data_IF_252632846909
#
_entry.id   IF_252632846909
#
_cell.length_a   1.000
_cell.length_b   1.000
_cell.length_c   1.000
_cell.angle_alpha   90.00
_cell.angle_beta   90.00
_cell.angle_gamma   90.00
#
_symmetry.space_group_name_H-M   'P 1'
#
loop_
_entity.id
_entity.type
_entity.pdbx_description
1 polymer ?
#
# COMPACT_ATOMS: atom_id res chain seq x y z
N UNK A 1 -16.82 -6.68 2.15
CA UNK A 1 -17.55 -6.28 1.07
C UNK A 1 -16.18 -7.33 0.08
N UNK A 2 -17.01 -8.07 -0.82
CA UNK A 2 -15.84 -8.29 -1.78
C UNK A 2 -14.99 -7.86 -2.23
N UNK A 3 -13.74 -8.32 -2.46
CA UNK A 3 -12.89 -6.84 -3.38
C UNK A 3 -12.73 -7.94 -4.78
N UNK A 4 -13.00 -7.55 -6.05
CA UNK A 4 -13.03 -8.13 -6.96
C UNK A 4 -11.34 -8.16 -7.10
N UNK A 5 -11.12 -9.93 -8.18
CA UNK A 5 -9.39 -9.72 -8.50
C UNK A 5 -8.74 -8.65 -9.59
N UNK A 6 -9.53 -7.90 -9.73
CA UNK A 6 -8.87 -6.56 -10.37
C UNK A 6 -8.60 -5.60 -9.65
N UNK A 7 -9.58 -5.18 -7.91
CA UNK A 7 -8.75 -4.81 -7.26
C UNK A 7 -7.97 -5.24 -6.32
N UNK A 8 -7.49 -6.62 -6.51
CA UNK A 8 -6.81 -7.46 -5.49
C UNK A 8 -5.27 -6.90 -6.26
N UNK A 9 -5.48 -7.09 -7.80
CA UNK A 9 -4.25 -7.11 -8.60
C UNK A 9 -4.02 -5.72 -8.58
N UNK A 10 -4.98 -4.89 -8.47
CA UNK A 10 -4.39 -3.30 -8.80
C UNK A 10 -3.26 -3.35 -7.16
N UNK A 11 -3.98 -3.79 -5.61
CA UNK A 11 -3.32 -3.50 -4.75
C UNK A 11 -2.13 -4.10 -4.63
N UNK A 12 -2.00 -6.04 -5.15
CA UNK A 12 -0.79 -6.28 -5.09
C UNK A 12 0.41 -5.45 -5.93
N UNK A 13 0.06 -4.69 -7.01
CA UNK A 13 1.28 -3.97 -7.83
C UNK A 13 1.42 -2.71 -7.15
N UNK A 14 0.74 -2.07 -6.30
CA UNK A 14 1.27 -0.27 -5.56
C UNK A 14 1.61 -1.00 -4.52
N UNK A 15 1.52 -2.35 -4.06
CA UNK A 15 2.40 -2.74 -2.94
C UNK A 15 3.30 -3.08 -3.25
N UNK A 16 3.96 -3.58 -4.05
CA UNK A 16 5.05 -4.17 -4.37
C UNK A 16 5.89 -2.67 -5.05
N UNK A 17 5.05 -2.01 -6.12
CA UNK A 17 5.87 -0.42 -6.49
C UNK A 17 6.35 -0.32 -5.33
N UNK A 18 5.07 0.16 -3.96
CA UNK A 18 5.70 1.25 -2.85
C UNK A 18 7.02 0.76 -2.04
N UNK A 19 6.82 -1.14 -1.77
CA UNK A 19 8.01 -1.72 -1.11
C UNK A 19 9.26 -1.23 -1.77
N UNK A 20 9.28 -1.85 -2.88
CA UNK A 20 10.70 -1.30 -3.73
C UNK A 20 11.40 -0.02 -3.34
N UNK A 21 10.14 0.92 -3.23
CA UNK A 21 11.06 2.16 -2.88
C UNK A 21 11.79 2.17 -1.43
N UNK A 22 11.55 1.29 -0.59
CA UNK A 22 12.41 1.59 0.42
C UNK A 22 13.28 0.56 1.14
N UNK A 23 14.25 0.95 1.86
CA UNK A 23 15.59 -0.09 1.89
C UNK A 23 15.16 -1.95 2.32
N UNK A 24 15.45 -2.36 1.06
CA UNK A 24 15.72 -3.60 1.24
C UNK A 24 14.40 -4.25 0.71
N UNK A 25 13.24 -3.49 0.66
CA UNK A 25 11.81 -3.72 0.76
C UNK A 25 11.04 -3.52 1.57
N UNK A 26 11.94 -2.70 2.40
CA UNK A 26 10.86 -2.25 3.68
C UNK A 26 10.87 -3.37 5.23
N UNK A 27 10.99 -3.26 5.92
CA UNK A 27 10.50 -4.45 7.25
C UNK A 27 8.96 -4.78 7.26
N UNK A 28 8.95 -6.08 7.77
CA UNK A 28 7.43 -6.41 8.15
C UNK A 28 6.23 -5.07 8.20
N UNK A 29 6.82 -4.79 9.20
CA UNK A 29 5.72 -3.66 9.99
C UNK A 29 5.68 -2.55 8.62
N UNK A 30 6.41 -1.85 7.91
CA UNK A 30 6.19 -0.95 6.99
C UNK A 30 5.34 -1.49 5.69
N UNK A 31 5.86 -2.90 5.23
CA UNK A 31 4.70 -3.48 4.51
C UNK A 31 3.22 -3.47 4.73
N UNK A 32 3.54 -4.08 6.28
CA UNK A 32 2.09 -4.23 6.87
C UNK A 32 1.12 -3.34 6.91
N UNK A 33 1.80 -1.79 7.52
CA UNK A 33 1.07 -0.76 7.23
C UNK A 33 0.73 0.14 5.77
N UNK A 34 1.22 -0.03 5.34
CA UNK A 34 1.40 0.09 3.37
C UNK A 34 -0.68 -0.83 2.68
N UNK A 35 -0.20 -2.54 3.59
CA UNK A 35 -1.22 -3.07 2.65
C UNK A 35 -2.46 -3.06 3.48
N UNK A 36 -2.45 -2.65 4.89
CA UNK A 36 -3.69 -2.16 5.69
C UNK A 36 -4.12 -0.71 5.31
N UNK A 37 -3.45 0.10 4.38
CA UNK A 37 -3.53 1.70 3.79
C UNK A 37 -4.60 1.13 2.54
N UNK A 38 -4.25 -0.13 2.15
CA UNK A 38 -4.61 0.08 0.76
C UNK A 38 -5.81 -0.73 0.27
N UNK A 39 -5.91 -1.46 1.58
CA UNK A 39 -7.56 -2.33 1.78
C UNK A 39 -8.28 -1.45 2.24
N UNK A 40 -8.02 -0.47 3.20
CA UNK A 40 -8.62 0.23 3.84
C UNK A 40 -9.67 1.51 2.52
N UNK A 41 -8.74 1.56 1.62
CA UNK A 41 -9.03 2.75 0.52
C UNK A 41 -10.08 1.66 -0.31
N UNK A 42 -9.65 0.48 -0.72
CA UNK A 42 -10.46 0.07 -1.84
C UNK A 42 -11.86 -0.61 -0.88
N UNK A 43 -11.47 -0.81 0.50
CA UNK A 43 -13.33 -0.61 1.25
C UNK A 43 -14.02 0.40 1.25
N UNK A 44 -13.14 1.77 1.45
CA UNK A 44 -14.04 2.92 0.73
C UNK A 44 -14.44 3.21 -0.55
N UNK A 45 -14.10 2.05 -1.38
CA UNK A 45 -14.29 2.14 -2.73
C UNK A 45 -13.29 2.93 -3.24
N UNK A 46 -12.23 3.06 -3.12
CA UNK A 46 -11.02 3.78 -4.07
C UNK A 46 -10.28 2.32 -4.53
N UNK A 47 -10.74 2.40 -5.41
CA UNK A 47 -10.50 1.13 -6.79
C UNK A 47 -9.81 1.20 -7.77
N UNK A 48 -9.37 2.36 -8.13
CA UNK A 48 -8.65 2.73 -9.41
C UNK A 48 -7.10 2.33 -9.01
N UNK A 49 -6.08 2.18 -9.66
CA UNK A 49 -4.52 2.13 -9.49
C UNK A 49 -4.04 3.65 -9.10
N UNK A 50 -4.82 4.57 -9.82
CA UNK A 50 -4.21 5.89 -9.38
C UNK A 50 -4.57 6.15 -7.67
N UNK A 51 -5.85 6.04 -7.35
CA UNK A 51 -6.43 6.04 -6.33
C UNK A 51 -5.42 4.94 -4.95
N UNK A 52 -5.37 3.76 -5.59
CA UNK A 52 -4.51 3.09 -4.84
C UNK A 52 -3.12 3.58 -4.26
N UNK A 53 -2.58 3.74 -5.19
CA UNK A 53 -1.19 4.38 -5.36
C UNK A 53 -1.33 5.78 -4.52
N UNK A 54 -2.41 6.98 -4.73
CA UNK A 54 -2.42 8.13 -3.79
C UNK A 54 -2.54 7.45 -2.03
N UNK A 55 -3.01 6.31 -2.20
CA UNK A 55 -3.27 5.58 -0.53
C UNK A 55 -1.52 5.41 0.07
N UNK A 56 -1.15 4.52 -1.03
CA UNK A 56 -0.01 3.53 -0.35
C UNK A 56 1.86 5.01 -0.33
N UNK A 57 1.47 6.21 -1.15
CA UNK A 57 1.90 7.63 -0.96
C UNK A 57 1.84 7.94 0.18
N UNK A 58 0.44 7.95 1.11
CA UNK A 58 0.34 8.34 2.48
C UNK A 58 1.30 7.52 3.63
N UNK A 59 0.94 6.35 3.51
CA UNK A 59 1.64 5.15 4.01
C UNK A 59 2.76 5.04 3.95
N UNK A 60 3.61 5.07 2.66
CA UNK A 60 4.85 4.80 2.70
C UNK A 60 5.51 6.52 3.52
N UNK A 61 5.09 7.67 3.13
CA UNK A 61 5.63 8.50 4.22
C UNK A 61 5.32 7.66 5.60
N UNK A 62 5.07 7.40 6.07
CA UNK A 62 4.64 6.95 7.84
C UNK A 62 5.70 6.05 7.77
N UNK A 63 6.03 4.64 6.81
CA UNK A 63 6.87 4.27 6.99
C UNK A 63 8.42 3.99 6.82
N UNK A 64 8.52 5.50 6.04
CA UNK A 64 9.96 5.76 5.70
C UNK A 64 10.13 6.36 7.32
N UNK A 65 9.35 6.92 8.20
CA UNK A 65 9.50 7.25 9.42
C UNK A 65 10.05 6.31 10.26
N UNK A 66 8.96 5.25 10.18
CA UNK A 66 9.82 3.90 11.11
C UNK A 66 10.48 3.06 10.92
N UNK A 67 11.26 3.45 9.69
CA UNK A 67 12.78 3.04 9.26
C UNK A 67 13.74 3.58 9.99
N UNK A 68 13.67 4.76 10.44
CA UNK A 68 14.43 5.53 10.79
C UNK A 68 14.70 6.02 12.43
N UNK A 69 14.50 4.99 13.24
CA UNK A 69 14.59 4.62 14.15
C UNK A 69 15.34 3.67 14.79
#
# INVERSE_FOLDING_TARGET
MELSDRIKSNMEVVLEEACCELPNGGDHESRRLIAEQLLEAAESGHTTLNELRSAALRAFAKAVLINRQ
#
